data_IF_787530051918
#
_entry.id   IF_787530051918
#
_cell.length_a   1.000
_cell.length_b   1.000
_cell.length_c   1.000
_cell.angle_alpha   90.00
_cell.angle_beta   90.00
_cell.angle_gamma   90.00
#
_symmetry.space_group_name_H-M   'P 1'
#
loop_
_entity.id
_entity.type
_entity.pdbx_description
1 polymer ?
#
# COMPACT_ATOMS: atom_id res chain seq x y z
N UNK A 1 -38.90 -30.41 -2.39
CA UNK A 1 -37.78 -30.45 -1.54
C UNK A 1 -37.01 -29.06 -2.26
N UNK A 2 -36.43 -28.10 -1.34
CA UNK A 2 -35.50 -27.09 -1.80
C UNK A 2 -34.24 -27.51 -1.96
N UNK A 3 -33.90 -27.78 -2.99
CA UNK A 3 -31.87 -27.72 -3.21
C UNK A 3 -31.36 -26.29 -3.17
N UNK A 4 -30.84 -25.70 -1.61
CA UNK A 4 -29.88 -24.44 -1.65
C UNK A 4 -28.62 -24.67 -2.54
N UNK A 5 -28.55 -24.13 -3.40
CA UNK A 5 -27.21 -24.07 -3.93
C UNK A 5 -26.64 -22.86 -2.84
N UNK A 6 -25.22 -23.62 -1.96
CA UNK A 6 -24.12 -22.94 -1.68
C UNK A 6 -23.38 -22.76 -2.75
N UNK A 7 -23.17 -21.54 -2.85
CA UNK A 7 -22.18 -21.06 -3.69
C UNK A 7 -21.04 -21.61 -2.50
N UNK A 8 -19.66 -22.08 -2.97
CA UNK A 8 -18.66 -22.59 -2.31
C UNK A 8 -17.79 -20.91 -2.42
N UNK A 9 -17.83 -19.94 -1.55
CA UNK A 9 -17.15 -18.90 -1.99
C UNK A 9 -15.93 -19.01 -0.99
N UNK A 10 -15.40 -20.20 -1.26
CA UNK A 10 -14.17 -20.00 -0.30
C UNK A 10 -12.99 -19.60 -0.86
N UNK A 11 -12.81 -19.80 -2.48
CA UNK A 11 -11.50 -19.58 -3.16
C UNK A 11 -11.18 -18.24 -3.38
N UNK A 12 -11.76 -17.10 -2.70
CA UNK A 12 -11.81 -15.58 -2.82
C UNK A 12 -11.68 -15.47 -1.71
N UNK A 13 -11.48 -15.75 -1.03
CA UNK A 13 -10.99 -15.41 0.59
C UNK A 13 -8.70 -15.43 1.23
N UNK A 14 -8.64 -15.62 0.10
CA UNK A 14 -7.02 -15.76 0.35
C UNK A 14 -6.21 -15.52 -0.63
N UNK A 15 -6.64 -14.24 -1.50
CA UNK A 15 -5.93 -13.81 -2.35
C UNK A 15 -5.03 -12.89 -2.24
N UNK A 16 -3.73 -12.87 -1.85
CA UNK A 16 -2.36 -11.28 -1.94
C UNK A 16 -2.65 -10.64 -2.90
N UNK A 17 -3.95 -9.92 -2.80
CA UNK A 17 -3.72 -9.08 -4.42
C UNK A 17 -3.47 -7.53 -3.81
N UNK A 18 -2.69 -7.38 -4.84
CA UNK A 18 -2.25 -6.03 -4.75
C UNK A 18 -3.80 -4.97 -5.72
N UNK A 19 -4.57 -6.13 -6.08
CA UNK A 19 -5.56 -5.86 -7.43
C UNK A 19 -6.77 -6.31 -6.82
N UNK A 20 -7.20 -6.31 -5.37
CA UNK A 20 -8.60 -5.89 -5.06
C UNK A 20 -8.73 -5.32 -3.54
N UNK A 21 -9.69 -4.24 -3.56
CA UNK A 21 -10.01 -3.53 -4.14
C UNK A 21 -9.03 -2.37 -4.53
N UNK A 22 -8.15 -2.20 -5.28
CA UNK A 22 -7.87 -0.56 -5.92
C UNK A 22 -7.67 0.27 -5.06
N UNK A 23 -7.40 0.38 -4.25
CA UNK A 23 -6.85 1.64 -3.36
C UNK A 23 -5.93 1.07 -1.66
N UNK A 24 -5.26 1.25 -1.32
CA UNK A 24 -4.99 1.24 0.15
C UNK A 24 -5.76 1.94 0.85
N UNK A 25 -7.22 2.27 0.76
CA UNK A 25 -8.09 3.00 1.67
C UNK A 25 -9.49 2.27 1.67
N UNK A 26 -9.69 1.17 1.40
CA UNK A 26 -10.90 0.25 0.48
C UNK A 26 -11.86 -0.06 1.45
N UNK A 27 -11.70 0.02 2.68
CA UNK A 27 -11.89 -0.77 4.38
C UNK A 27 -13.11 0.42 4.31
N UNK A 28 -12.26 1.00 5.23
CA UNK A 28 -12.89 2.40 6.10
C UNK A 28 -13.85 3.18 4.90
N UNK A 29 -12.81 3.51 3.41
CA UNK A 29 -14.14 4.62 2.91
C UNK A 29 -14.80 3.98 1.91
N UNK A 30 -14.81 2.20 1.39
CA UNK A 30 -16.15 1.35 1.15
C UNK A 30 -17.19 1.56 2.01
N UNK A 31 -16.81 1.10 3.77
CA UNK A 31 -17.65 0.82 4.68
C UNK A 31 -18.76 2.36 4.63
N UNK A 32 -18.17 3.02 4.87
CA UNK A 32 -18.67 4.37 5.08
C UNK A 32 -19.11 5.03 3.57
N UNK A 33 -19.18 4.89 2.66
CA UNK A 33 -19.71 5.14 1.54
C UNK A 33 -21.11 4.50 1.34
N UNK A 34 -21.35 3.01 1.67
CA UNK A 34 -22.45 2.34 1.88
C UNK A 34 -23.01 2.70 3.14
N UNK A 35 -22.77 2.99 4.19
CA UNK A 35 -23.61 3.51 5.42
C UNK A 35 -24.00 4.72 5.26
N UNK A 36 -23.38 5.78 4.34
CA UNK A 36 -23.66 7.36 3.88
C UNK A 36 -25.08 6.72 2.53
N UNK A 37 -24.92 5.60 1.76
CA UNK A 37 -26.00 5.29 1.22
C UNK A 37 -27.40 4.56 1.56
N UNK A 38 -27.16 3.75 3.22
CA UNK A 38 -27.92 3.54 3.49
C UNK A 38 -28.05 1.48 3.17
N UNK A 39 -26.95 1.48 2.86
CA UNK A 39 -27.09 0.02 2.18
C UNK A 39 -26.59 -1.28 2.85
N UNK A 40 -27.30 -1.24 3.95
CA UNK A 40 -27.39 -2.17 5.20
C UNK A 40 -26.50 -3.52 4.90
N UNK A 41 -27.63 -4.02 4.09
CA UNK A 41 -26.83 -6.11 3.19
C UNK A 41 -25.75 -5.91 2.57
N UNK A 42 -25.04 -4.68 2.06
CA UNK A 42 -24.11 -4.48 1.12
C UNK A 42 -23.08 -4.54 2.93
N UNK A 43 -23.11 -3.25 3.68
CA UNK A 43 -21.94 -3.49 4.76
C UNK A 43 -21.94 -4.78 5.74
N UNK A 44 -22.68 -5.51 5.76
CA UNK A 44 -22.77 -6.37 6.42
C UNK A 44 -22.35 -7.98 5.43
N UNK A 45 -22.64 -7.87 4.32
CA UNK A 45 -22.05 -8.53 3.54
C UNK A 45 -19.98 -8.34 3.28
N UNK A 46 -20.24 -6.92 3.05
CA UNK A 46 -18.86 -6.51 2.73
C UNK A 46 -17.35 -6.40 4.24
N UNK A 47 -18.40 -6.31 5.37
CA UNK A 47 -18.01 -6.80 6.96
C UNK A 47 -17.05 -8.34 6.84
N UNK A 48 -18.40 -8.94 6.49
CA UNK A 48 -18.39 -10.41 6.58
C UNK A 48 -17.19 -11.19 5.80
N UNK A 49 -16.86 -10.52 4.50
CA UNK A 49 -15.99 -10.77 3.52
C UNK A 49 -14.49 -10.27 4.16
N UNK A 50 -14.58 -9.02 4.97
CA UNK A 50 -13.37 -8.52 5.36
C UNK A 50 -12.31 -9.30 6.54
N UNK A 51 -13.74 -9.63 7.33
CA UNK A 51 -13.28 -10.55 8.57
C UNK A 51 -13.02 -11.77 8.42
N UNK A 52 -13.67 -12.42 7.50
CA UNK A 52 -13.30 -13.66 7.01
C UNK A 52 -11.82 -13.74 6.48
N UNK A 53 -11.47 -12.71 5.24
CA UNK A 53 -9.84 -13.04 4.98
C UNK A 53 -9.08 -12.36 5.97
N UNK A 54 -9.44 -11.37 6.46
CA UNK A 54 -8.82 -10.90 8.24
C UNK A 54 -8.26 -12.58 8.79
N UNK A 55 -9.26 -12.91 9.21
CA UNK A 55 -8.74 -14.51 9.79
C UNK A 55 -8.13 -15.25 9.43
N UNK A 56 -7.76 -15.20 8.32
CA UNK A 56 -7.07 -16.03 7.43
C UNK A 56 -5.54 -15.64 7.30
N UNK A 57 -5.42 -14.76 7.46
CA UNK A 57 -4.14 -13.52 7.59
C UNK A 57 -2.89 -14.36 8.43
N UNK A 58 -3.19 -14.67 9.31
CA UNK A 58 -2.58 -15.03 10.70
C UNK A 58 -2.21 -16.63 10.49
N UNK A 59 -3.03 -17.47 9.93
CA UNK A 59 -2.29 -18.90 9.37
C UNK A 59 -1.17 -19.01 8.66
N UNK A 60 -1.35 -17.86 7.92
CA UNK A 60 0.07 -17.62 6.51
C UNK A 60 1.54 -16.68 7.29
N UNK A 61 0.85 -15.80 8.26
CA UNK A 61 1.76 -15.16 9.12
C UNK A 61 2.75 -14.34 7.20
N UNK A 62 3.87 -14.19 7.50
CA UNK A 62 4.85 -13.71 6.84
C UNK A 62 5.41 -14.60 5.76
N UNK A 63 5.09 -15.96 6.04
CA UNK A 63 5.60 -16.73 4.31
C UNK A 63 4.35 -17.12 3.76
N UNK A 64 4.42 -15.62 2.68
CA UNK A 64 3.30 -15.27 1.65
C UNK A 64 3.56 -16.26 0.52
N UNK A 65 2.46 -16.96 0.01
CA UNK A 65 2.84 -18.17 -0.65
C UNK A 65 3.50 -17.78 -2.28
N UNK A 66 4.58 -18.04 -2.39
CA UNK A 66 5.52 -17.99 -3.57
C UNK A 66 4.91 -18.20 -4.80
N UNK A 67 3.77 -19.20 -4.76
CA UNK A 67 3.43 -19.13 -6.60
C UNK A 67 1.80 -18.01 -6.43
N UNK A 68 1.77 -17.57 -5.81
CA UNK A 68 0.93 -16.08 -6.03
C UNK A 68 0.98 -14.77 -5.85
N UNK A 69 2.31 -14.76 -5.14
CA UNK A 69 3.20 -13.41 -4.86
C UNK A 69 4.32 -13.67 -5.38
N UNK A 70 5.41 -12.57 -5.92
CA UNK A 70 6.95 -12.42 -5.55
C UNK A 70 7.09 -11.61 -4.21
N UNK A 71 7.56 -12.12 -3.72
CA UNK A 71 8.00 -11.27 -2.30
C UNK A 71 7.92 -9.49 -2.27
N UNK A 72 7.67 -8.71 -1.71
CA UNK A 72 8.54 -6.99 -2.29
C UNK A 72 7.56 -6.72 -1.42
N UNK A 73 7.92 -5.10 -1.40
CA UNK A 73 6.49 -4.22 -0.37
C UNK A 73 5.22 -3.81 -1.09
N UNK A 74 5.25 -4.01 -1.89
CA UNK A 74 3.92 -4.10 -2.55
C UNK A 74 3.10 -5.65 -2.27
N UNK A 75 3.37 -6.29 -1.55
CA UNK A 75 2.76 -7.69 -1.09
C UNK A 75 2.12 -7.25 0.82
N UNK A 76 3.68 -6.89 1.45
CA UNK A 76 3.36 -6.56 2.39
C UNK A 76 2.59 -5.32 2.71
N UNK A 77 2.56 -4.68 2.50
CA UNK A 77 2.61 -2.74 2.41
C UNK A 77 0.65 -3.51 2.74
N UNK A 78 -0.03 -3.85 1.69
CA UNK A 78 -1.09 -4.27 1.57
C UNK A 78 -2.19 -4.65 2.71
N UNK A 79 -1.42 -6.05 2.75
CA UNK A 79 -1.63 -6.80 4.37
C UNK A 79 -1.81 -6.31 5.66
N UNK A 80 -0.88 -5.21 5.75
CA UNK A 80 -0.19 -4.29 7.10
C UNK A 80 -1.65 -3.55 6.96
N UNK A 81 -1.67 -3.12 5.65
CA UNK A 81 -2.84 -1.87 5.67
C UNK A 81 -4.40 -2.04 5.90
N UNK A 82 -4.79 -3.09 5.51
CA UNK A 82 -5.77 -4.51 5.53
C UNK A 82 -5.94 -4.44 6.58
N UNK A 83 -5.67 -5.21 7.64
CA UNK A 83 -5.57 -5.11 9.30
C UNK A 83 -5.72 -4.37 9.97
N UNK A 84 -5.63 -2.99 9.65
CA UNK A 84 -5.27 -1.37 10.46
C UNK A 84 -6.36 -1.26 9.92
N UNK A 85 -6.40 -0.81 9.18
CA UNK A 85 -8.11 -0.32 8.45
C UNK A 85 -9.27 -1.11 9.05
N UNK A 86 -9.41 -2.58 9.04
CA UNK A 86 -10.13 -3.47 9.81
C UNK A 86 -9.99 -2.90 11.55
N UNK A 87 -8.97 -2.93 11.82
CA UNK A 87 -9.01 -2.67 12.88
C UNK A 87 -9.69 -1.21 13.50
N UNK A 88 -9.45 0.07 12.30
CA UNK A 88 -10.03 0.75 13.15
C UNK A 88 -11.32 1.39 12.92
N UNK A 89 -12.05 0.46 11.98
CA UNK A 89 -13.46 0.09 11.45
C UNK A 89 -13.78 -0.56 12.50
N UNK A 90 -13.60 -1.64 12.83
CA UNK A 90 -14.68 -2.57 14.18
C UNK A 90 -14.19 -2.13 15.36
N UNK A 91 -13.03 -1.95 15.79
CA UNK A 91 -12.21 -1.53 17.05
C UNK A 91 -12.12 -2.64 18.11
N UNK A 92 -11.83 -3.86 17.04
CA UNK A 92 -11.18 -5.34 17.60
C UNK A 92 -9.59 -4.88 17.54
N UNK A 93 -9.84 -5.21 19.05
CA UNK A 93 -8.00 -5.74 19.60
C UNK A 93 -6.72 -6.85 18.55
N UNK A 94 -7.82 -7.52 18.55
CA UNK A 94 -7.16 -8.55 17.65
C UNK A 94 -6.23 -8.25 16.20
N UNK A 95 -6.50 -7.51 15.44
CA UNK A 95 -6.93 -6.73 14.29
C UNK A 95 -5.18 -6.00 14.56
N UNK A 96 -4.75 -5.50 14.96
CA UNK A 96 -3.44 -4.74 15.54
C UNK A 96 -2.70 -6.08 15.70
N UNK A 97 -2.64 -6.54 16.35
CA UNK A 97 -1.95 -7.98 17.23
C UNK A 97 -1.63 -8.57 15.48
N UNK A 98 -2.66 -8.92 14.74
CA UNK A 98 -2.12 -9.79 13.57
C UNK A 98 -1.66 -9.02 12.83
N UNK A 99 -1.89 -7.52 12.77
CA UNK A 99 -1.02 -6.37 11.64
C UNK A 99 0.41 -6.19 11.98
N UNK A 100 1.11 -5.96 13.25
CA UNK A 100 2.21 -6.22 13.88
C UNK A 100 2.94 -6.80 13.25
N UNK A 101 3.32 -8.09 13.06
CA UNK A 101 4.33 -8.23 12.65
C UNK A 101 4.72 -7.80 11.01
N UNK A 102 3.62 -7.74 10.41
CA UNK A 102 4.02 -7.51 8.69
C UNK A 102 4.14 -5.42 8.91
N UNK A 103 3.66 -5.01 9.36
CA UNK A 103 4.13 -3.28 9.82
C UNK A 103 5.30 -3.36 10.51
N UNK A 104 5.76 -4.49 10.98
CA UNK A 104 7.36 -4.19 11.14
C UNK A 104 8.25 -4.94 10.14
N UNK A 105 7.87 -5.90 9.01
CA UNK A 105 8.50 -6.10 8.03
C UNK A 105 8.65 -5.05 7.32
N UNK A 106 7.65 -4.33 7.05
CA UNK A 106 7.36 -2.96 6.13
C UNK A 106 8.42 -2.12 6.14
N UNK A 107 8.38 -1.72 7.54
CA UNK A 107 8.93 -0.61 7.77
C UNK A 107 10.65 -1.10 7.43
N UNK A 108 11.14 -2.43 7.30
CA UNK A 108 12.45 -2.89 7.35
C UNK A 108 13.07 -2.58 5.24
N UNK A 109 11.40 -2.24 4.76
CA UNK A 109 12.12 -1.79 3.86
C UNK A 109 12.58 -0.70 2.77
N UNK A 110 12.36 0.58 4.16
CA UNK A 110 12.44 2.28 4.13
C UNK A 110 14.43 1.54 4.75
N UNK A 111 15.35 3.28 4.17
CA UNK A 111 15.95 3.31 4.65
C UNK A 111 15.93 4.72 5.39
N UNK A 112 17.04 4.96 6.10
CA UNK A 112 17.25 6.24 7.01
C UNK A 112 18.18 7.26 6.56
N UNK A 113 18.73 7.15 5.49
CA UNK A 113 19.27 8.18 4.58
C UNK A 113 19.24 9.39 4.57
N UNK A 114 19.38 10.43 5.01
CA UNK A 114 19.67 11.92 4.82
C UNK A 114 19.18 12.21 3.24
N UNK A 115 18.31 12.31 2.71
CA UNK A 115 18.02 12.11 1.03
C UNK A 115 16.36 12.17 1.03
N UNK A 116 15.96 12.88 0.39
CA UNK A 116 14.40 12.98 0.15
C UNK A 116 14.23 11.47 -0.67
N UNK A 117 14.84 11.19 -1.85
CA UNK A 117 14.55 10.04 -2.42
C UNK A 117 14.47 8.52 -1.93
N UNK A 118 15.34 8.88 -0.49
CA UNK A 118 15.87 7.52 0.30
C UNK A 118 15.18 7.14 1.75
N UNK A 119 14.86 8.45 1.92
CA UNK A 119 14.32 9.09 3.68
C UNK A 119 13.02 7.92 3.74
N UNK A 120 12.79 7.19 4.20
CA UNK A 120 11.75 6.20 4.63
C UNK A 120 11.24 5.92 3.59
N UNK A 121 11.40 5.76 2.02
CA UNK A 121 11.09 5.52 1.10
C UNK A 121 11.70 4.10 0.70
N UNK A 122 10.63 3.26 0.90
CA UNK A 122 10.86 1.73 0.60
C UNK A 122 11.26 1.51 -1.04
N UNK A 123 12.74 0.30 -0.73
CA UNK A 123 13.30 -0.13 -1.93
C UNK A 123 12.46 -0.82 -3.31
N UNK A 124 12.58 -0.38 -4.14
CA UNK A 124 12.09 -0.98 -5.10
C UNK A 124 13.22 -0.92 -6.29
N UNK A 125 13.05 -1.57 -7.08
CA UNK A 125 13.88 -1.84 -8.47
C UNK A 125 13.71 -2.45 -10.03
N UNK A 126 11.94 -2.58 -10.41
CA UNK A 126 11.83 -2.96 -11.30
C UNK A 126 11.29 -1.89 -12.15
N UNK A 127 10.43 -1.31 -11.31
CA UNK A 127 8.92 0.11 -11.92
C UNK A 127 9.76 0.62 -13.01
N UNK A 128 10.94 0.80 -13.31
CA UNK A 128 11.37 1.94 -14.76
C UNK A 128 11.46 0.76 -15.83
N UNK A 129 11.82 -0.47 -15.46
CA UNK A 129 11.61 -1.37 -16.74
C UNK A 129 10.22 -1.62 -17.04
N UNK A 130 9.20 -1.46 -16.38
CA UNK A 130 8.04 -1.70 -16.95
C UNK A 130 7.20 -0.77 -16.99
N UNK A 131 7.31 0.01 -16.80
CA UNK A 131 6.26 1.28 -16.92
C UNK A 131 7.36 2.30 -17.50
N UNK A 132 8.52 2.76 -17.40
CA UNK A 132 9.08 3.67 -18.16
C UNK A 132 9.04 3.70 -19.48
N UNK A 133 9.64 5.02 -20.20
CA UNK A 133 9.80 4.78 -21.59
C UNK A 133 11.49 3.76 -21.79
N UNK A 134 12.31 4.31 -21.09
CA UNK A 134 13.45 3.85 -21.22
C UNK A 134 13.91 2.24 -21.20
N UNK A 135 12.95 1.59 -20.37
CA UNK A 135 12.73 0.23 -20.19
C UNK A 135 14.15 -0.16 -19.17
N UNK A 136 14.18 0.58 -18.44
CA UNK A 136 15.43 0.24 -17.30
C UNK A 136 15.40 -0.53 -16.04
N UNK A 137 15.40 -1.50 -15.70
CA UNK A 137 16.46 -2.03 -13.99
C UNK A 137 16.76 -0.88 -13.60
N UNK A 138 16.54 -1.35 -12.51
CA UNK A 138 17.31 -0.52 -11.27
C UNK A 138 16.62 -0.24 -10.03
N UNK A 139 17.53 0.48 -9.27
CA UNK A 139 16.69 1.24 -8.06
C UNK A 139 15.72 2.31 -8.35
N UNK A 140 14.68 2.49 -8.06
CA UNK A 140 14.11 3.52 -7.99
C UNK A 140 13.23 4.33 -6.52
N UNK A 141 14.18 5.33 -6.82
CA UNK A 141 13.74 6.02 -5.48
C UNK A 141 13.42 7.75 -5.46
N UNK A 142 11.95 7.69 -5.37
CA UNK A 142 10.67 7.48 -5.34
C UNK A 142 10.45 6.79 -6.35
N UNK A 143 9.38 6.06 -6.04
CA UNK A 143 8.38 5.40 -6.47
C UNK A 143 7.17 5.04 -5.95
N UNK A 144 5.79 5.79 -6.44
CA UNK A 144 4.58 5.67 -5.80
C UNK A 144 4.12 4.68 -5.10
N UNK A 145 4.45 3.76 -5.33
CA UNK A 145 4.00 2.09 -4.14
C UNK A 145 4.81 2.75 -2.66
N UNK A 146 6.02 3.54 -2.88
CA UNK A 146 6.69 3.53 -1.48
C UNK A 146 5.57 4.43 -0.46
N UNK A 147 4.27 5.16 -1.12
CA UNK A 147 3.79 6.17 -0.16
C UNK A 147 2.81 4.90 0.62
N UNK A 148 2.40 3.42 0.13
CA UNK A 148 2.20 2.53 0.97
C UNK A 148 2.04 2.47 2.58
N UNK A 149 3.59 2.92 2.36
CA UNK A 149 4.06 2.81 3.86
C UNK A 149 3.85 3.85 4.73
N UNK A 150 3.43 4.97 4.01
CA UNK A 150 2.82 6.01 4.80
C UNK A 150 1.10 5.86 5.47
N UNK A 151 0.98 4.87 4.35
CA UNK A 151 -0.48 4.32 4.92
C UNK A 151 -0.53 3.78 6.29
N UNK A 152 0.49 3.18 6.09
CA UNK A 152 0.18 1.73 7.05
C UNK A 152 1.14 2.52 8.26
N UNK A 153 1.78 3.17 8.04
CA UNK A 153 2.17 4.15 9.56
C UNK A 153 1.30 5.25 9.73
N UNK A 154 0.46 5.98 8.95
CA UNK A 154 -0.80 6.91 9.22
C UNK A 154 -1.64 5.90 10.27
N UNK A 155 -2.47 4.99 9.66
CA UNK A 155 -3.22 4.05 10.07
C UNK A 155 -2.57 3.34 11.92
N UNK A 156 -1.36 3.03 11.89
CA UNK A 156 -0.55 2.53 12.82
C UNK A 156 -0.89 3.52 13.90
N UNK A 157 -0.25 5.00 13.93
CA UNK A 157 -0.35 6.28 13.95
C UNK A 157 -1.81 6.54 14.80
N UNK A 158 -2.63 6.64 14.47
CA UNK A 158 -3.93 6.44 14.52
C UNK A 158 -4.44 5.78 15.73
N UNK A 159 -4.14 4.54 15.28
CA UNK A 159 -4.42 3.16 16.36
C UNK A 159 -3.46 3.29 17.91
N UNK A 160 -2.31 3.65 17.14
CA UNK A 160 -1.09 3.82 18.92
C UNK A 160 -0.90 5.01 19.18
N UNK A 161 -1.62 5.46 19.31
CA UNK A 161 -0.94 7.36 19.03
C UNK A 161 0.21 8.11 18.96
N UNK A 162 1.20 7.29 18.80
CA UNK A 162 2.56 7.20 18.35
C UNK A 162 2.26 8.41 16.91
N UNK A 163 2.51 9.72 17.28
CA UNK A 163 2.78 10.52 16.75
C UNK A 163 4.23 10.48 15.88
N UNK A 164 5.05 9.57 16.04
CA UNK A 164 6.33 9.64 15.45
C UNK A 164 5.99 9.12 14.11
N UNK A 165 5.33 7.67 13.62
CA UNK A 165 4.81 7.42 12.67
C UNK A 165 4.44 8.33 11.70
N UNK A 166 3.16 9.14 12.51
CA UNK A 166 2.04 10.40 11.80
C UNK A 166 3.13 10.98 11.10
N UNK A 167 4.34 11.10 11.23
CA UNK A 167 4.65 12.62 11.08
C UNK A 167 6.05 11.54 10.21
N UNK A 168 6.74 10.70 10.12
CA UNK A 168 7.47 9.70 8.53
C UNK A 168 6.57 9.76 7.89
N UNK A 169 5.14 9.17 8.02
CA UNK A 169 4.04 9.19 7.05
C UNK A 169 4.15 10.25 6.31
N UNK A 170 4.04 11.47 6.68
CA UNK A 170 4.12 12.97 6.12
C UNK A 170 5.51 13.13 4.91
N UNK A 171 6.53 12.74 5.54
CA UNK A 171 8.02 12.67 4.96
C UNK A 171 8.07 12.08 3.78
N UNK A 172 7.47 10.18 4.00
CA UNK A 172 7.29 9.76 2.88
C UNK A 172 6.61 10.34 1.40
N UNK A 173 5.33 10.89 1.80
CA UNK A 173 4.00 11.44 1.23
C UNK A 173 5.21 12.79 0.54
N UNK A 174 5.64 13.85 0.80
CA UNK A 174 6.45 14.66 0.60
C UNK A 174 7.53 14.31 -0.20
N UNK A 175 8.49 13.41 -0.25
CA UNK A 175 9.15 12.66 -0.41
C UNK A 175 9.18 12.01 -1.84
N UNK A 176 7.72 11.87 -2.74
CA UNK A 176 6.85 11.16 -3.60
C UNK A 176 6.93 12.74 -4.40
N UNK A 177 6.80 13.23 -3.71
CA UNK A 177 6.27 15.02 -4.65
C UNK A 177 7.23 15.35 -5.79
N UNK A 178 8.95 14.40 -5.49
CA UNK A 178 9.79 14.66 -6.27
C UNK A 178 9.62 14.10 -7.56
N UNK A 179 8.60 13.35 -7.74
CA UNK A 179 8.08 12.52 -8.88
C UNK A 179 7.28 13.82 -10.23
N UNK A 180 7.13 14.64 -9.72
CA UNK A 180 6.08 16.20 -9.99
C UNK A 180 6.97 17.34 -10.44
N UNK A 181 6.84 17.93 -11.25
CA UNK A 181 7.49 19.54 -11.84
C UNK A 181 6.21 19.89 -11.58
N UNK A 182 6.68 21.54 -11.12
CA UNK A 182 6.09 23.06 -11.25
C UNK A 182 5.29 22.99 -12.61
N UNK A 183 5.50 22.52 -13.77
CA UNK A 183 5.22 22.92 -15.25
C UNK A 183 3.95 21.86 -14.94
N UNK A 184 3.51 21.30 -14.38
CA UNK A 184 2.60 20.21 -14.10
C UNK A 184 2.88 18.86 -14.65
N UNK A 185 4.04 18.69 -15.62
CA UNK A 185 4.57 16.93 -15.85
C UNK A 185 5.03 16.44 -14.83
N UNK A 186 5.19 15.12 -15.09
CA UNK A 186 5.46 14.08 -13.49
C UNK A 186 6.23 12.95 -14.63
N UNK A 187 7.04 12.34 -13.33
CA UNK A 187 7.63 10.59 -13.77
C UNK A 187 7.49 9.61 -13.49
N UNK A 188 7.02 8.43 -13.81
CA UNK A 188 6.77 7.15 -13.40
C UNK A 188 7.55 6.30 -12.11
N UNK A 189 8.81 7.42 -12.46
CA UNK A 189 9.48 6.96 -11.32
C UNK A 189 11.03 7.65 -11.29
N UNK A 190 11.64 7.58 -10.08
CA UNK A 190 13.30 8.27 -10.24
C UNK A 190 13.87 7.18 -10.22
N UNK A 191 15.01 6.93 -11.00
CA UNK A 191 15.71 6.30 -11.43
C UNK A 191 17.45 6.62 -10.83
N UNK A 192 17.62 5.85 -9.51
CA UNK A 192 18.01 6.58 -8.69
C UNK A 192 19.59 6.42 -8.92
N UNK A 193 20.26 5.04 -9.27
CA UNK A 193 21.75 4.77 -9.09
C UNK A 193 22.19 5.33 -10.18
N UNK A 194 23.86 5.77 -10.43
CA UNK A 194 24.23 6.39 -11.42
C UNK A 194 24.68 5.82 -12.69
N UNK A 195 24.25 4.24 -12.86
CA UNK A 195 24.37 3.50 -14.18
C UNK A 195 23.94 2.24 -13.25
N UNK A 196 23.18 1.87 -14.27
CA UNK A 196 22.60 0.42 -14.25
C UNK A 196 23.26 -0.54 -15.47
N UNK A 197 24.41 -1.58 -15.58
CA UNK A 197 24.92 -2.46 -16.43
C UNK A 197 25.61 -1.32 -17.33
N UNK A 198 26.62 -0.17 -16.71
CA UNK A 198 26.76 0.61 -18.04
C UNK A 198 25.91 1.68 -18.92
N UNK A 199 24.81 1.61 -18.22
CA UNK A 199 23.55 2.53 -19.01
C UNK A 199 23.99 3.63 -17.75
N UNK A 200 23.60 4.82 -18.32
CA UNK A 200 23.37 6.25 -17.46
C UNK A 200 22.16 6.05 -16.65
N UNK A 201 22.42 6.43 -15.28
CA UNK A 201 21.48 6.41 -14.31
C UNK A 201 21.07 7.66 -13.99
N UNK A 202 20.39 7.57 -12.85
CA UNK A 202 19.99 8.58 -11.98
C UNK A 202 19.20 10.11 -12.72
N UNK A 203 17.98 9.38 -13.26
CA UNK A 203 17.18 10.70 -13.71
C UNK A 203 15.85 10.09 -14.04
N UNK A 204 14.86 11.21 -13.97
CA UNK A 204 13.02 10.91 -13.72
C UNK A 204 12.86 9.88 -15.09
N UNK A 205 12.50 9.22 -15.27
CA UNK A 205 11.86 8.38 -16.22
C UNK A 205 11.33 9.20 -17.52
N UNK A 206 10.86 9.74 -18.83
CA UNK A 206 10.76 10.80 -19.47
C UNK A 206 8.78 10.73 -19.49
N UNK A 207 8.37 9.49 -18.66
CA UNK A 207 7.21 8.90 -19.43
C UNK A 207 6.38 9.49 -17.74
N UNK A 208 5.16 10.59 -17.80
CA UNK A 208 3.95 9.88 -16.52
C UNK A 208 3.46 8.66 -16.96
N UNK A 209 3.11 7.96 -16.04
CA UNK A 209 2.51 6.58 -16.43
C UNK A 209 1.75 6.82 -14.92
N UNK A 210 1.67 6.20 -13.97
CA UNK A 210 0.98 5.46 -12.91
C UNK A 210 1.02 6.39 -11.44
N UNK A 211 2.49 7.23 -12.04
CA UNK A 211 3.13 8.23 -10.35
C UNK A 211 1.76 8.72 -9.91
N UNK A 212 0.74 9.46 -10.49
CA UNK A 212 0.15 9.85 -9.82
C UNK A 212 -1.03 9.62 -8.63
N UNK A 213 -0.75 8.19 -7.91
CA UNK A 213 -0.81 7.99 -7.06
C UNK A 213 -0.63 8.13 -5.81
N UNK A 214 0.75 8.66 -5.95
CA UNK A 214 1.39 9.42 -4.67
C UNK A 214 0.68 10.92 -4.74
N UNK A 215 -0.02 11.19 -5.44
CA UNK A 215 -1.22 12.87 -4.97
C UNK A 215 -1.94 12.19 -4.60
N UNK A 216 -2.83 11.43 -4.96
CA UNK A 216 -4.14 10.92 -4.62
C UNK A 216 -4.09 10.32 -3.25
N UNK A 217 -3.23 9.62 -2.84
CA UNK A 217 -2.92 9.25 -1.49
C UNK A 217 -2.24 10.60 -0.05
N UNK A 218 -1.34 11.42 -1.22
CA UNK A 218 -1.02 12.87 -0.06
C UNK A 218 -2.50 13.52 0.16
N UNK A 219 -3.33 13.72 -0.50
CA UNK A 219 -5.09 14.83 -0.43
C UNK A 219 -5.49 13.48 0.33
N UNK A 220 -5.38 12.46 0.32
CA UNK A 220 -6.48 11.69 1.46
C UNK A 220 -5.87 11.99 2.85
N UNK A 221 -4.48 11.49 2.83
CA UNK A 221 -3.88 11.77 4.37
C UNK A 221 -3.84 12.83 4.57
N UNK A 222 -3.57 13.81 4.07
CA UNK A 222 -3.59 15.49 4.43
C UNK A 222 -5.02 15.78 4.79
N UNK A 223 -6.13 15.53 4.14
CA UNK A 223 -7.52 16.00 4.42
C UNK A 223 -7.92 15.13 5.81
N UNK A 224 -7.36 14.05 6.48
CA UNK A 224 -7.60 12.98 7.39
C UNK A 224 -7.05 13.12 8.62
N UNK A 225 -6.29 14.26 8.68
CA UNK A 225 -5.32 14.37 9.75
C UNK A 225 -6.05 16.00 10.64
#
# INVERSE_FOLDING_TARGET
>A
MTHSAAVDDVEGSKIYAITQPLRPYGIIEGLTALERAGKETAIERALSLFTSHGESIPDTGIDYPAHEVNFGQSIVAPVAIFLLELARYTGEDRWPEAAKEHFDLLLLFGGQQPDYHMHDVTIRHWDGYWFGKDRMWGEVFPYYWSTLTAIAMHHYAKLTEDRSYGRRAQEVLKSNLALFSSDGTASCVWLYPKTVNGRAGHYKEPYANDQDWALNQHLLLTDSL
#
